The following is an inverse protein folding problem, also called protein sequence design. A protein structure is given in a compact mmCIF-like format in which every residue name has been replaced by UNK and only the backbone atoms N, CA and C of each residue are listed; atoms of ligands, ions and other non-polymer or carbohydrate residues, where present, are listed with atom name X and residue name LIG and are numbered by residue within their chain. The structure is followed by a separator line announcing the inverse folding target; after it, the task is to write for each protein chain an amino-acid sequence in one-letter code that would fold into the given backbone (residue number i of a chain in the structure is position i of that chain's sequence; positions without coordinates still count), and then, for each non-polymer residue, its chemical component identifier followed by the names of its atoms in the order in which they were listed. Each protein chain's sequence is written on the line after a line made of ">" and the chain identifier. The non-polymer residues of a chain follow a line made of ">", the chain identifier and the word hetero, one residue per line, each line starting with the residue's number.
data_IF_142725700683
#
_entry.id   IF_142725700683
#
_cell.length_a   1.000
_cell.length_b   1.000
_cell.length_c   1.000
_cell.angle_alpha   90.00
_cell.angle_beta   90.00
_cell.angle_gamma   90.00
#
_symmetry.space_group_name_H-M   'P 1'
#
loop_
_entity.id
_entity.type
_entity.pdbx_description
1 polymer ?
#
# COMPACT_ATOMS: atom_id res chain seq x y z
N UNK A 1 -34.95 -4.99 9.88
CA UNK A 1 -34.00 -5.23 8.54
C UNK A 1 -33.03 -6.42 9.01
N UNK A 2 -33.06 -7.10 7.78
CA UNK A 2 -31.92 -8.15 8.05
C UNK A 2 -30.21 -7.92 8.24
N UNK A 3 -29.39 -8.20 9.07
CA UNK A 3 -28.01 -8.20 8.81
C UNK A 3 -28.14 -8.55 7.31
N UNK A 4 -27.14 -7.74 6.40
CA UNK A 4 -26.44 -8.39 5.46
C UNK A 4 -25.08 -8.55 5.61
N UNK A 5 -24.19 -9.46 5.48
CA UNK A 5 -22.69 -9.84 5.89
C UNK A 5 -22.20 -8.77 4.35
N UNK A 6 -20.71 -8.28 5.15
CA UNK A 6 -19.91 -7.23 4.22
C UNK A 6 -18.62 -8.65 3.80
N UNK A 7 -18.86 -8.46 2.83
CA UNK A 7 -17.68 -9.19 2.09
C UNK A 7 -16.17 -8.24 1.41
N UNK A 8 -15.18 -8.80 1.96
CA UNK A 8 -14.42 -8.08 1.28
C UNK A 8 -13.52 -8.81 -0.13
N UNK A 9 -13.51 -7.99 -1.02
CA UNK A 9 -13.30 -8.59 -1.95
C UNK A 9 -11.88 -7.26 -2.91
N UNK A 10 -10.83 -8.28 -3.09
CA UNK A 10 -9.27 -7.32 -3.55
C UNK A 10 -9.52 -8.26 -4.97
N UNK A 11 -8.68 -7.31 -5.90
CA UNK A 11 -8.47 -8.34 -7.66
C UNK A 11 -7.49 -6.79 -8.06
N UNK A 12 -7.51 -6.76 -9.31
CA UNK A 12 -6.57 -5.47 -10.19
C UNK A 12 -7.65 -5.94 -11.51
N UNK A 13 -7.21 -4.29 -11.84
CA UNK A 13 -7.86 -3.98 -13.63
C UNK A 13 -7.03 -4.99 -14.31
N UNK A 14 -5.70 -5.54 -14.32
CA UNK A 14 -5.36 -5.95 -15.14
C UNK A 14 -5.40 -7.83 -14.78
N UNK A 15 -5.90 -8.44 -13.89
CA UNK A 15 -6.81 -9.36 -13.80
C UNK A 15 -8.17 -8.94 -14.18
N UNK A 16 -8.89 -8.29 -14.22
CA UNK A 16 -10.46 -8.40 -14.77
C UNK A 16 -11.16 -9.26 -13.88
N UNK A 17 -10.66 -8.96 -12.25
CA UNK A 17 -11.36 -9.80 -11.75
C UNK A 17 -10.97 -9.85 -9.84
N UNK A 18 -11.78 -10.63 -9.44
CA UNK A 18 -10.62 -11.13 -8.20
C UNK A 18 -10.12 -11.93 -7.56
N UNK A 19 -9.07 -11.38 -6.93
CA UNK A 19 -7.71 -12.64 -6.80
C UNK A 19 -8.58 -13.17 -5.24
N UNK A 20 -8.83 -12.26 -4.30
CA UNK A 20 -9.37 -12.76 -2.75
C UNK A 20 -10.81 -12.52 -2.40
N UNK A 21 -11.56 -13.32 -1.91
CA UNK A 21 -12.73 -12.47 -1.41
C UNK A 21 -13.25 -13.57 0.20
N UNK A 22 -14.22 -13.00 0.70
CA UNK A 22 -14.90 -13.12 1.48
C UNK A 22 -15.80 -14.56 1.14
N UNK A 23 -16.17 -15.48 1.88
CA UNK A 23 -17.62 -16.25 1.97
C UNK A 23 -18.58 -16.29 2.97
N UNK A 24 -19.95 -16.76 2.79
CA UNK A 24 -20.32 -17.44 3.68
C UNK A 24 -20.39 -18.39 4.94
N UNK A 25 -19.38 -19.37 4.46
CA UNK A 25 -18.93 -20.73 5.34
C UNK A 25 -18.28 -20.68 6.19
N UNK A 26 -17.59 -19.84 6.91
CA UNK A 26 -16.85 -19.68 7.59
C UNK A 26 -17.17 -17.98 8.31
N UNK A 27 -16.36 -17.94 9.55
CA UNK A 27 -16.30 -16.86 10.27
C UNK A 27 -15.54 -15.59 9.69
N UNK A 28 -15.42 -14.39 9.26
CA UNK A 28 -14.83 -13.79 9.15
C UNK A 28 -14.31 -12.78 10.13
N UNK A 29 -13.04 -12.73 10.41
CA UNK A 29 -12.47 -11.31 10.92
C UNK A 29 -11.88 -10.25 10.32
N UNK A 30 -12.14 -8.92 11.25
CA UNK A 30 -11.59 -7.46 10.41
C UNK A 30 -10.68 -7.71 9.91
N UNK A 31 -11.00 -7.19 8.39
CA UNK A 31 -9.81 -7.55 7.29
C UNK A 31 -9.43 -8.53 6.83
N UNK A 32 -10.04 -9.02 6.67
CA UNK A 32 -9.68 -10.45 6.36
C UNK A 32 -10.25 -11.15 5.08
N UNK A 33 -9.85 -12.23 4.23
CA UNK A 33 -10.44 -12.58 2.91
C UNK A 33 -10.47 -13.98 3.41
N UNK A 34 -11.64 -14.65 3.19
CA UNK A 34 -11.43 -16.17 2.91
C UNK A 34 -10.34 -16.99 2.27
N UNK A 35 -10.29 -16.57 1.39
CA UNK A 35 -9.15 -17.07 0.55
C UNK A 35 -9.43 -17.08 -1.01
N UNK A 36 -8.73 -17.30 -2.15
CA UNK A 36 -8.70 -17.05 -3.76
C UNK A 36 -10.23 -17.14 -3.48
N UNK A 37 -10.49 -16.85 -4.82
CA UNK A 37 -11.78 -16.19 -5.59
C UNK A 37 -11.79 -17.62 -6.46
N UNK A 38 -12.98 -18.40 -6.68
CA UNK A 38 -12.84 -20.25 -7.27
C UNK A 38 -12.66 -19.76 -8.81
N UNK A 39 -12.13 -21.02 -8.94
CA UNK A 39 -11.01 -20.67 -10.26
C UNK A 39 -9.71 -19.80 -9.84
N UNK A 40 -9.13 -18.73 -8.88
CA UNK A 40 -7.76 -18.54 -8.99
C UNK A 40 -7.02 -19.16 -8.42
N UNK A 41 -5.63 -19.48 -9.22
CA UNK A 41 -5.09 -20.06 -7.93
C UNK A 41 -3.48 -19.36 -7.50
N UNK A 42 -3.95 -18.57 -6.59
CA UNK A 42 -3.47 -17.63 -5.58
C UNK A 42 -2.35 -18.09 -4.58
N UNK A 43 -1.68 -17.52 -3.91
CA UNK A 43 -0.93 -18.00 -2.77
C UNK A 43 0.18 -16.95 -2.37
N UNK A 44 0.84 -16.91 -1.31
CA UNK A 44 1.77 -16.03 -0.65
C UNK A 44 3.12 -16.94 -0.72
N UNK A 45 4.06 -16.38 -1.39
CA UNK A 45 5.48 -16.48 -1.25
C UNK A 45 6.53 -16.07 -1.08
N UNK A 46 7.35 -16.30 -0.45
CA UNK A 46 9.15 -15.76 -0.28
C UNK A 46 9.69 -15.16 -1.22
N UNK A 47 10.70 -14.79 -1.25
CA UNK A 47 11.76 -13.93 -2.32
C UNK A 47 12.08 -15.06 -3.22
N UNK A 48 12.36 -16.33 -2.95
CA UNK A 48 12.79 -17.36 -3.82
C UNK A 48 11.81 -18.02 -4.44
N UNK A 49 10.25 -17.54 -4.07
CA UNK A 49 9.14 -18.68 -4.37
C UNK A 49 8.68 -19.67 -3.74
N UNK A 50 8.81 -19.69 -2.78
CA UNK A 50 8.28 -20.67 -1.89
C UNK A 50 7.21 -20.35 -1.01
N UNK A 51 6.05 -21.22 -0.59
CA UNK A 51 5.16 -20.82 -0.23
C UNK A 51 5.31 -20.59 1.02
N UNK A 52 4.62 -19.80 2.00
CA UNK A 52 4.99 -18.70 3.54
C UNK A 52 3.25 -19.29 3.96
N UNK A 53 3.68 -19.54 5.34
CA UNK A 53 2.33 -19.11 5.96
C UNK A 53 2.56 -18.82 7.29
N UNK A 54 1.44 -17.84 7.98
CA UNK A 54 1.92 -17.21 9.32
C UNK A 54 3.04 -16.24 9.36
N UNK A 55 3.85 -15.94 8.28
CA UNK A 55 4.10 -14.74 7.70
C UNK A 55 4.10 -14.05 6.34
N UNK A 56 4.63 -12.74 6.17
CA UNK A 56 4.11 -11.79 5.07
C UNK A 56 5.02 -12.43 4.05
N UNK A 57 4.09 -12.50 2.88
CA UNK A 57 4.94 -12.69 1.58
C UNK A 57 4.19 -11.98 0.45
N UNK A 58 5.26 -12.26 -1.14
CA UNK A 58 4.42 -11.84 -2.07
C UNK A 58 2.88 -12.54 -2.72
N UNK A 59 2.14 -11.50 -2.64
CA UNK A 59 0.68 -12.10 -3.19
C UNK A 59 1.10 -12.78 -4.83
N UNK A 60 0.75 -13.71 -4.96
CA UNK A 60 0.95 -14.39 -6.61
C UNK A 60 -0.46 -15.15 -7.05
N UNK A 61 -0.26 -15.16 -8.21
CA UNK A 61 -1.31 -16.13 -8.91
C UNK A 61 -0.27 -16.93 -9.67
N UNK A 62 -0.55 -18.62 -9.62
CA UNK A 62 0.07 -19.97 -9.86
C UNK A 62 -0.09 -20.26 -11.67
N UNK A 63 -1.62 -19.81 -12.12
CA UNK A 63 -1.88 -20.09 -13.05
C UNK A 63 -2.44 -19.28 -13.80
N UNK A 64 -2.46 -18.58 -15.67
CA UNK A 64 -3.02 -17.79 -15.74
C UNK A 64 -4.75 -17.57 -15.83
N UNK A 65 -5.17 -16.71 -15.87
CA UNK A 65 -6.63 -16.41 -15.33
C UNK A 65 -7.02 -15.87 -16.54
N UNK A 66 -8.35 -16.04 -16.61
CA UNK A 66 -9.18 -15.92 -18.17
C UNK A 66 -9.52 -14.51 -18.46
N UNK A 67 -9.26 -13.77 -17.12
CA UNK A 67 -9.65 -12.35 -16.94
C UNK A 67 -8.18 -11.92 -17.25
N UNK A 68 -6.88 -12.37 -17.01
CA UNK A 68 -5.84 -11.34 -17.11
C UNK A 68 -5.49 -10.55 -18.35
N UNK A 69 -5.35 -9.62 -19.03
CA UNK A 69 -4.79 -8.77 -19.68
C UNK A 69 -3.81 -9.68 -20.22
N UNK A 70 -3.22 -9.19 -21.70
CA UNK A 70 -2.27 -9.84 -22.58
C UNK A 70 -1.03 -8.54 -22.97
N UNK A 71 -0.91 -7.63 -22.50
CA UNK A 71 -0.49 -7.05 -22.35
C UNK A 71 -0.64 -5.29 -21.80
N UNK A 72 0.47 -4.06 -21.91
CA UNK A 72 0.36 -2.76 -22.00
C UNK A 72 -0.18 -2.30 -23.16
N UNK A 73 -0.70 -1.44 -23.63
CA UNK A 73 -1.01 -0.83 -24.95
C UNK A 73 0.12 -0.08 -25.63
N UNK A 74 0.53 -0.79 -26.60
CA UNK A 74 2.17 -0.45 -27.10
C UNK A 74 3.45 -0.10 -25.89
N UNK A 75 3.15 -1.27 -25.19
CA UNK A 75 4.07 -1.20 -23.74
C UNK A 75 3.82 -2.66 -22.89
N UNK A 76 4.76 -3.34 -24.00
CA UNK A 76 4.58 -5.24 -23.60
C UNK A 76 5.55 -5.36 -22.93
N UNK A 77 6.81 -4.60 -22.61
CA UNK A 77 7.97 -5.57 -22.20
C UNK A 77 8.15 -4.85 -20.78
N UNK A 78 6.98 -3.21 -20.36
CA UNK A 78 6.71 -3.13 -19.10
C UNK A 78 5.58 -3.67 -18.80
N UNK A 79 5.10 -4.46 -19.11
CA UNK A 79 4.09 -5.68 -18.85
C UNK A 79 4.47 -7.02 -18.40
N UNK A 80 5.54 -7.00 -19.03
CA UNK A 80 6.11 -8.58 -18.40
C UNK A 80 6.98 -8.34 -17.42
N UNK A 81 7.58 -6.94 -16.96
CA UNK A 81 8.53 -6.37 -16.05
C UNK A 81 7.63 -6.25 -15.08
N UNK A 82 6.68 -6.01 -14.70
CA UNK A 82 6.15 -5.90 -13.99
C UNK A 82 4.88 -6.93 -13.34
N UNK A 83 4.84 -7.77 -14.15
CA UNK A 83 3.79 -8.70 -13.54
C UNK A 83 4.32 -10.02 -13.76
N UNK A 84 5.58 -10.35 -14.83
CA UNK A 84 6.08 -11.88 -14.99
C UNK A 84 7.12 -11.90 -14.68
N UNK A 85 8.37 -11.04 -14.43
CA UNK A 85 9.99 -11.52 -14.42
C UNK A 85 10.55 -10.89 -13.55
N UNK A 86 9.23 -10.93 -12.03
CA UNK A 86 10.10 -10.82 -10.46
C UNK A 86 10.03 -12.89 -10.35
N UNK A 87 9.45 -13.31 -10.68
CA UNK A 87 9.13 -15.14 -10.43
C UNK A 87 8.88 -15.56 -11.89
N UNK A 88 9.66 -16.65 -12.96
CA UNK A 88 9.65 -17.00 -14.09
C UNK A 88 8.14 -17.67 -13.99
N UNK A 89 7.36 -17.47 -15.03
CA UNK A 89 5.70 -18.02 -15.06
C UNK A 89 4.84 -17.97 -14.22
N UNK A 90 5.15 -16.91 -13.06
CA UNK A 90 4.39 -16.97 -12.12
C UNK A 90 3.64 -15.15 -12.12
N UNK A 91 2.57 -15.16 -12.29
CA UNK A 91 2.25 -13.78 -11.81
C UNK A 91 2.39 -12.92 -10.83
N UNK A 92 3.30 -12.02 -10.87
CA UNK A 92 3.31 -11.51 -9.34
C UNK A 92 2.91 -10.03 -8.87
N UNK A 93 1.62 -10.17 -8.42
CA UNK A 93 0.50 -9.03 -8.28
C UNK A 93 0.51 -7.58 -7.70
N UNK A 94 1.84 -7.62 -6.57
CA UNK A 94 3.13 -6.45 -6.13
C UNK A 94 1.91 -6.05 -4.67
N UNK A 95 1.29 -7.75 -4.13
CA UNK A 95 1.11 -7.06 -2.89
C UNK A 95 1.71 -7.74 -1.93
N UNK A 96 1.85 -7.40 -0.46
CA UNK A 96 2.30 -7.98 0.48
C UNK A 96 0.84 -8.96 0.85
N UNK A 97 0.54 -10.07 1.54
CA UNK A 97 -0.31 -10.83 2.04
C UNK A 97 0.45 -11.61 3.25
N UNK A 98 -0.24 -11.95 3.89
CA UNK A 98 -0.49 -13.07 4.68
C UNK A 98 -1.65 -13.96 5.02
N UNK A 99 -1.35 -15.33 5.03
CA UNK A 99 -1.71 -16.14 5.65
C UNK A 99 -2.43 -17.06 6.75
N UNK A 100 -2.94 -16.20 7.88
CA UNK A 100 -2.80 -16.50 9.28
C UNK A 100 -3.08 -18.18 10.05
N UNK A 101 -3.41 -18.53 11.08
CA UNK A 101 -3.19 -20.18 11.61
C UNK A 101 -4.66 -20.49 11.37
N UNK A 102 -5.73 -19.84 11.30
CA UNK A 102 -6.85 -19.99 10.67
C UNK A 102 -7.05 -20.20 9.31
N UNK A 103 -6.19 -19.97 8.43
CA UNK A 103 -6.14 -20.09 6.59
C UNK A 103 -7.28 -19.04 5.94
N UNK A 104 -7.25 -17.68 7.26
CA UNK A 104 -7.71 -16.25 6.39
C UNK A 104 -6.18 -15.60 6.36
N UNK A 105 -6.78 -14.82 4.78
CA UNK A 105 -5.69 -14.04 4.39
C UNK A 105 -6.30 -12.76 4.29
N UNK A 106 -4.94 -11.73 4.42
CA UNK A 106 -4.72 -10.44 4.92
C UNK A 106 -3.80 -10.00 3.55
N UNK A 107 -4.30 -8.68 2.92
CA UNK A 107 -3.35 -7.85 1.93
C UNK A 107 -3.02 -6.83 3.17
N UNK A 108 -1.79 -6.62 3.20
CA UNK A 108 -0.96 -5.83 4.05
C UNK A 108 -0.61 -4.81 3.22
N UNK A 109 -0.67 -4.06 1.85
CA UNK A 109 -0.67 -3.08 1.28
C UNK A 109 0.55 -3.37 -0.07
N UNK A 110 0.61 -2.38 -1.33
CA UNK A 110 1.19 -2.89 -1.75
C UNK A 110 3.22 -3.33 -1.74
N UNK A 111 3.41 -4.43 -2.42
CA UNK A 111 4.75 -4.72 -2.55
C UNK A 111 5.60 -3.54 -2.76
N UNK A 112 5.51 -2.62 -3.65
CA UNK A 112 6.65 -1.80 -4.58
C UNK A 112 6.41 -0.40 -3.74
N UNK A 113 5.89 -0.12 -2.90
CA UNK A 113 5.54 0.81 -1.94
C UNK A 113 6.39 0.54 -0.44
N UNK A 114 6.59 -0.90 -0.30
CA UNK A 114 7.49 -1.36 1.00
C UNK A 114 8.31 -0.32 1.69
N UNK A 115 8.51 -0.05 2.90
CA UNK A 115 9.33 1.20 3.03
C UNK A 115 10.35 0.12 3.95
N UNK A 116 11.97 -0.15 3.86
CA UNK A 116 12.81 -0.64 4.16
C UNK A 116 13.70 0.14 4.76
N UNK A 117 13.01 -0.19 6.57
CA UNK A 117 14.23 0.35 7.61
C UNK A 117 14.86 -0.26 8.46
N UNK A 118 16.47 -0.28 8.43
CA UNK A 118 17.26 -1.41 9.47
C UNK A 118 16.94 -2.66 8.46
N UNK A 119 16.21 -3.17 7.96
CA UNK A 119 16.27 -4.28 7.72
C UNK A 119 14.59 -4.98 8.00
N UNK A 120 14.26 -4.16 8.10
CA UNK A 120 12.66 -4.09 8.90
C UNK A 120 11.77 -3.89 7.23
N UNK A 121 10.88 -4.85 6.91
CA UNK A 121 9.99 -4.28 5.89
C UNK A 121 8.71 -3.81 6.46
N UNK A 122 8.13 -2.79 6.18
CA UNK A 122 7.03 -1.68 6.78
C UNK A 122 6.23 -1.38 5.95
N UNK A 123 4.98 -1.90 5.64
CA UNK A 123 4.14 -1.01 4.92
C UNK A 123 3.22 0.17 5.04
N UNK A 124 3.11 1.31 4.17
CA UNK A 124 2.87 2.77 4.35
C UNK A 124 1.50 2.66 4.79
N UNK A 125 0.47 1.77 4.78
CA UNK A 125 -0.74 1.67 5.13
C UNK A 125 -0.55 1.71 6.71
N UNK A 126 0.19 0.84 7.28
CA UNK A 126 0.12 0.67 8.54
C UNK A 126 0.24 1.97 9.86
N UNK A 127 1.45 2.29 8.81
CA UNK A 127 1.74 4.22 9.66
C UNK A 127 0.27 5.15 8.99
N UNK A 128 -0.10 4.48 8.29
CA UNK A 128 -1.23 5.36 7.16
C UNK A 128 -2.33 5.39 8.11
N UNK A 129 -2.97 4.06 8.94
CA UNK A 129 -3.81 3.83 9.77
C UNK A 129 -3.72 4.03 10.86
N UNK A 130 -2.49 4.67 11.70
CA UNK A 130 -1.78 4.85 12.96
C UNK A 130 -2.15 6.28 12.98
N UNK A 131 -1.58 6.90 11.76
CA UNK A 131 -1.93 8.63 11.26
C UNK A 131 -3.55 9.29 11.65
N UNK A 132 -4.36 8.45 11.02
CA UNK A 132 -5.13 8.46 10.26
C UNK A 132 -6.16 8.52 11.43
N UNK A 133 -5.83 7.74 12.89
CA UNK A 133 -6.30 7.54 13.65
C UNK A 133 -6.30 8.28 14.85
N UNK A 134 -5.71 9.36 14.52
CA UNK A 134 -5.94 10.97 15.11
C UNK A 134 -6.62 11.67 15.03
N UNK A 135 -7.56 12.50 15.66
CA UNK A 135 -8.26 12.97 15.71
C UNK A 135 -8.23 14.42 15.02
N UNK A 136 -7.13 14.63 15.15
CA UNK A 136 -6.93 15.89 13.58
C UNK A 136 -6.30 15.75 12.87
N UNK A 137 -6.39 14.33 12.41
CA UNK A 137 -5.90 13.91 10.83
C UNK A 137 -6.87 14.05 9.68
N UNK A 138 -7.26 14.23 8.85
CA UNK A 138 -8.31 13.90 7.93
C UNK A 138 -7.77 12.61 6.89
N UNK A 139 -6.57 12.77 6.75
CA UNK A 139 -6.00 11.90 5.83
C UNK A 139 -4.46 11.93 5.93
N UNK A 140 -3.97 10.77 5.60
CA UNK A 140 -2.80 10.60 5.24
C UNK A 140 -2.11 9.80 4.74
N UNK A 141 -0.27 10.37 3.79
CA UNK A 141 0.42 9.45 2.88
C UNK A 141 1.19 9.38 3.56
N UNK A 142 2.36 7.89 3.30
CA UNK A 142 3.84 7.62 3.75
C UNK A 142 4.36 7.10 2.66
N UNK A 143 5.82 7.66 2.89
CA UNK A 143 6.74 7.27 1.72
C UNK A 143 8.20 6.71 2.66
N UNK A 144 8.58 6.09 1.93
CA UNK A 144 9.94 5.58 2.49
C UNK A 144 11.29 6.62 1.39
N UNK A 145 11.94 7.48 2.37
CA UNK A 145 13.17 8.39 1.65
C UNK A 145 14.37 7.27 1.74
N UNK A 146 15.22 7.78 0.78
CA UNK A 146 16.58 7.20 0.99
C UNK A 146 17.27 7.85 2.37
N UNK A 147 17.75 6.75 3.12
CA UNK A 147 18.79 7.03 4.32
C UNK A 147 20.33 6.03 3.91
N UNK A 148 21.50 7.13 4.49
CA UNK A 148 22.78 6.53 3.99
C UNK A 148 23.09 4.84 5.24
N UNK A 149 22.61 4.68 6.01
CA UNK A 149 22.80 3.37 6.85
C UNK A 149 21.47 2.54 7.01
N UNK A 150 20.43 3.03 7.07
CA UNK A 150 18.68 2.21 7.36
C UNK A 150 18.27 1.94 6.09
N UNK A 151 18.90 2.18 4.59
CA UNK A 151 18.28 2.09 3.51
C UNK A 151 17.38 3.47 2.87
N UNK A 152 15.86 3.06 4.24
CA UNK A 152 15.17 3.98 4.04
C UNK A 152 14.61 4.47 5.35
N UNK A 153 14.39 5.92 5.32
CA UNK A 153 13.46 6.28 6.79
C UNK A 153 11.93 6.67 6.06
N UNK A 154 10.67 6.65 7.43
CA UNK A 154 9.71 6.64 6.94
C UNK A 154 9.48 8.55 7.19
N UNK A 155 8.51 8.96 6.01
CA UNK A 155 8.05 10.40 5.92
C UNK A 155 6.61 10.30 5.26
N UNK A 156 5.75 11.54 6.68
CA UNK A 156 4.76 11.18 6.84
C UNK A 156 4.11 12.20 6.37
N UNK A 157 3.11 12.27 5.21
CA UNK A 157 2.13 13.78 4.68
C UNK A 157 1.25 13.41 5.39
N UNK A 158 0.65 14.60 6.39
CA UNK A 158 -0.78 14.64 6.57
C UNK A 158 -1.39 15.62 6.60
N UNK A 159 -2.91 15.27 5.39
CA UNK A 159 -4.09 16.64 5.97
C UNK A 159 -5.10 16.78 6.96
N UNK A 160 -4.91 17.81 7.61
CA UNK A 160 -5.28 18.24 8.48
C UNK A 160 -6.99 18.28 8.47
N UNK A 161 -7.66 18.33 9.83
CA UNK A 161 -9.06 18.84 9.39
C UNK A 161 -8.86 20.87 9.72
N UNK A 162 -10.15 20.96 8.75
CA UNK A 162 -10.10 22.69 8.34
C UNK A 162 -10.42 23.28 9.54
N UNK A 163 -10.38 22.93 10.81
CA UNK A 163 -10.50 23.64 12.04
C UNK A 163 -8.85 23.10 12.65
N UNK A 164 -8.33 22.49 12.38
CA UNK A 164 -7.05 22.30 12.78
C UNK A 164 -5.89 23.13 12.72
N UNK A 165 -5.01 23.85 13.04
CA UNK A 165 -3.75 24.49 13.19
C UNK A 165 -2.51 23.55 13.14
N UNK A 166 -1.75 23.74 11.95
CA UNK A 166 -0.26 23.21 11.87
C UNK A 166 0.66 23.06 12.58
N UNK A 167 1.26 22.50 13.82
CA UNK A 167 2.26 22.76 15.00
C UNK A 167 3.23 21.95 15.25
N UNK A 168 4.23 22.42 15.44
CA UNK A 168 5.59 21.59 16.05
C UNK A 168 4.79 20.75 17.09
N UNK A 169 4.22 21.01 17.97
CA UNK A 169 3.56 20.10 19.20
C UNK A 169 2.94 19.34 18.47
N UNK A 170 1.77 19.15 17.35
CA UNK A 170 1.16 18.49 16.79
C UNK A 170 1.91 17.57 16.05
N UNK A 171 3.09 17.90 15.35
CA UNK A 171 3.69 16.90 14.44
C UNK A 171 4.75 16.31 15.49
N UNK A 172 5.11 16.64 16.78
CA UNK A 172 5.57 15.43 17.15
C UNK A 172 4.85 14.57 18.35
N UNK A 173 3.19 15.28 18.35
CA UNK A 173 2.55 13.99 18.87
C UNK A 173 1.83 13.15 17.88
N UNK A 174 2.21 13.33 16.23
CA UNK A 174 1.99 12.47 15.57
C UNK A 174 2.83 11.55 15.55
N UNK A 175 4.42 11.81 15.29
CA UNK A 175 5.46 10.83 15.54
C UNK A 175 5.25 9.82 16.73
N UNK A 176 5.07 10.58 18.23
CA UNK A 176 5.31 9.96 18.60
C UNK A 176 4.30 8.82 19.16
N UNK A 177 3.06 8.90 18.60
CA UNK A 177 1.59 8.14 18.69
C UNK A 177 2.37 7.03 17.36
N UNK A 178 2.93 7.47 16.26
CA UNK A 178 3.91 6.17 15.28
C UNK A 178 4.66 5.10 16.06
N UNK A 179 5.51 6.09 16.69
CA UNK A 179 6.68 5.41 17.50
C UNK A 179 5.93 4.91 18.90
N UNK A 180 5.41 5.03 19.52
CA UNK A 180 4.10 3.79 20.41
C UNK A 180 4.19 2.79 20.29
N UNK A 181 2.78 2.75 18.80
CA UNK A 181 2.53 1.65 18.04
C UNK A 181 3.51 1.04 17.79
N UNK A 182 4.78 0.87 16.32
CA UNK A 182 5.49 0.60 15.76
C UNK A 182 6.86 0.04 16.42
N UNK A 183 6.60 0.96 17.50
CA UNK A 183 8.50 1.34 17.99
C UNK A 183 9.29 1.48 17.46
N UNK A 184 10.51 2.58 18.22
CA UNK A 184 11.55 3.12 17.83
C UNK A 184 12.22 3.47 16.73
N UNK A 185 12.54 1.46 15.92
CA UNK A 185 13.04 1.40 14.98
C UNK A 185 12.13 2.19 14.05
N UNK A 186 11.36 2.58 13.98
CA UNK A 186 10.38 2.74 12.98
C UNK A 186 9.79 4.23 12.96
N UNK A 187 10.36 4.87 14.35
CA UNK A 187 10.12 6.33 14.41
C UNK A 187 10.22 6.82 13.13
N UNK A 188 8.95 7.85 12.44
CA UNK A 188 8.86 8.41 11.25
C UNK A 188 10.09 9.40 11.57
N UNK A 189 10.84 10.15 10.39
CA UNK A 189 11.53 11.18 10.56
C UNK A 189 11.03 12.35 10.65
N UNK A 190 10.45 12.74 9.75
CA UNK A 190 9.21 13.82 9.97
C UNK A 190 7.90 13.47 9.16
N UNK A 191 6.93 13.99 9.73
CA UNK A 191 5.96 14.42 9.63
C UNK A 191 5.31 15.51 8.74
N UNK A 192 4.99 15.72 7.43
CA UNK A 192 5.00 16.89 6.89
C UNK A 192 3.16 17.60 6.99
N UNK A 193 2.74 18.55 6.67
CA UNK A 193 2.12 19.13 6.67
C UNK A 193 1.43 19.71 5.58
N UNK A 194 0.28 19.18 4.51
CA UNK A 194 0.04 19.52 3.31
C UNK A 194 -1.61 19.83 3.36
N UNK A 195 -1.74 20.60 2.27
CA UNK A 195 -3.54 20.98 1.83
C UNK A 195 -3.83 19.91 1.14
N UNK A 196 -3.47 19.15 0.57
CA UNK A 196 -4.15 17.90 -0.11
C UNK A 196 -3.39 17.12 -0.66
N UNK A 197 -3.06 15.60 -0.68
CA UNK A 197 -2.42 14.80 -1.44
C UNK A 197 -2.60 14.19 -2.79
N UNK A 198 -1.58 14.42 -3.60
CA UNK A 198 -1.94 13.41 -5.17
C UNK A 198 -3.16 12.45 -5.17
N UNK A 199 -3.86 12.43 -6.35
CA UNK A 199 -4.91 11.64 -5.84
C UNK A 199 -5.48 11.00 -7.46
N UNK A 200 -5.83 10.05 -8.05
CA UNK A 200 -6.46 9.55 -8.88
C UNK A 200 -7.91 9.65 -9.09
N UNK A 201 -8.16 10.18 -10.04
CA UNK A 201 -9.94 10.59 -10.80
C UNK A 201 -10.67 9.41 -9.19
N UNK A 202 -9.96 7.91 -9.11
CA UNK A 202 -11.52 7.30 -8.07
C UNK A 202 -10.83 7.60 -6.78
N UNK A 203 -10.48 8.83 -6.59
CA UNK A 203 -9.50 9.19 -4.90
C UNK A 203 -8.52 8.29 -4.54
N UNK A 204 -7.84 7.39 -4.97
CA UNK A 204 -6.77 6.90 -4.32
C UNK A 204 -5.38 7.54 -4.71
N UNK A 205 -4.45 7.80 -3.28
CA UNK A 205 -3.72 8.19 -3.25
C UNK A 205 -2.33 7.66 -4.34
N UNK A 206 -1.42 8.91 -4.76
CA UNK A 206 -0.64 8.32 -5.31
C UNK A 206 1.09 8.35 -4.96
N UNK A 207 1.20 7.39 -4.11
CA UNK A 207 2.71 7.50 -3.50
C UNK A 207 4.10 7.58 -4.03
N UNK A 208 3.84 6.89 -5.54
CA UNK A 208 4.71 7.32 -6.26
C UNK A 208 4.75 8.72 -6.54
N UNK A 209 3.81 9.39 -6.79
CA UNK A 209 4.15 11.11 -6.89
C UNK A 209 4.95 11.58 -6.06
N UNK A 210 3.88 11.42 -4.79
CA UNK A 210 4.55 11.91 -3.72
C UNK A 210 6.04 11.46 -3.04
N UNK A 211 5.93 10.32 -3.56
CA UNK A 211 7.73 10.10 -3.30
C UNK A 211 8.63 10.81 -4.48
N UNK A 212 8.26 11.11 -5.70
CA UNK A 212 8.96 11.80 -6.32
C UNK A 212 9.16 13.29 -6.44
N UNK A 213 8.01 13.78 -6.12
CA UNK A 213 8.05 15.22 -5.61
C UNK A 213 8.35 15.41 -4.46
N UNK A 214 8.92 15.21 -3.33
CA UNK A 214 9.71 15.05 -2.20
C UNK A 214 11.27 14.73 -2.37
N UNK A 215 11.69 13.82 -3.42
CA UNK A 215 12.84 13.46 -3.44
C UNK A 215 13.30 14.52 -5.06
N UNK A 216 12.68 15.14 -5.53
CA UNK A 216 13.37 16.17 -6.68
C UNK A 216 13.44 14.82 -7.88
N UNK A 217 12.64 13.84 -7.49
CA UNK A 217 12.49 12.94 -9.15
C UNK A 217 11.98 13.23 -10.13
N UNK A 218 12.06 12.55 -11.13
CA UNK A 218 10.84 12.84 -12.46
C UNK A 218 9.55 12.59 -11.90
N UNK A 219 8.37 12.74 -12.32
CA UNK A 219 7.50 12.46 -11.42
C UNK A 219 6.41 10.89 -12.04
N UNK A 220 6.83 11.28 -13.38
CA UNK A 220 6.93 10.22 -14.68
C UNK A 220 5.20 10.35 -15.23
N UNK A 221 4.45 9.26 -14.84
CA UNK A 221 2.92 9.51 -16.08
C UNK A 221 2.33 10.50 -15.40
N UNK A 222 1.80 11.06 -15.45
CA UNK A 222 1.06 11.79 -14.79
C UNK A 222 -0.45 11.96 -14.95
N UNK A 223 -0.77 11.15 -16.43
CA UNK A 223 -2.25 11.06 -16.88
C UNK A 223 -3.97 10.80 -16.07
N UNK A 224 -3.37 10.20 -15.04
CA UNK A 224 -3.92 10.06 -14.02
C UNK A 224 -4.06 10.84 -12.97
N UNK A 225 -3.36 11.36 -12.50
CA UNK A 225 -3.65 12.76 -11.34
C UNK A 225 -4.78 13.41 -11.98
N UNK A 226 -5.46 14.17 -10.41
CA UNK A 226 -6.47 14.74 -10.90
C UNK A 226 -6.15 16.19 -10.51
N UNK A 227 -5.48 16.29 -9.25
CA UNK A 227 -5.16 17.60 -8.92
C UNK A 227 -3.89 18.02 -8.98
N UNK A 228 -3.57 18.51 -10.26
CA UNK A 228 -1.99 18.71 -10.27
C UNK A 228 -0.85 20.11 -9.50
N UNK A 229 -1.67 20.63 -8.97
CA UNK A 229 -1.23 21.59 -7.83
C UNK A 229 -0.73 21.41 -6.70
N UNK A 230 -1.14 19.68 -6.06
CA UNK A 230 -0.71 19.03 -5.27
C UNK A 230 0.51 18.50 -5.21
N UNK A 231 1.16 18.48 -6.00
CA UNK A 231 2.63 18.37 -6.13
C UNK A 231 3.41 19.36 -6.33
N UNK A 232 3.20 20.16 -6.37
CA UNK A 232 3.85 21.75 -5.84
C UNK A 232 3.83 21.66 -4.43
N UNK A 233 2.78 21.86 -3.52
CA UNK A 233 2.59 21.44 -2.21
C UNK A 233 3.52 20.68 -1.66
N UNK A 234 3.50 19.41 -1.93
CA UNK A 234 4.25 18.19 -1.93
C UNK A 234 5.40 19.04 -1.42
N UNK A 235 6.22 19.34 -2.11
CA UNK A 235 7.64 20.17 -3.13
C UNK A 235 7.98 20.84 -1.94
N UNK A 236 7.34 22.13 -1.50
CA UNK A 236 7.25 23.18 -0.39
C UNK A 236 7.05 22.96 1.18
N UNK A 237 6.10 21.33 1.21
CA UNK A 237 5.87 21.16 2.61
C UNK A 237 7.38 21.14 3.41
N UNK A 238 7.27 22.05 4.87
CA UNK A 238 8.06 21.68 5.58
C UNK A 238 7.79 20.72 6.83
#
# INVERSE_FOLDING_TARGET
>A
GGKKPILNYSGGTEISGGILCGDFFRPLKPGAFSGPVVGMDADVVDEAGNPVRGAVGELIIRQPWIGMTRGFWQDHERYLETYWRKLPDIWVHGDFAAIDEDGLWYILGRSDDTIKVGGKRLGPAEVEAILNSHASVKESAVIGAPHPVKDQEVVGFVVLHADVEASEMLRTALIDLVTAELGKPLKPRTVRFVTALPKTRNAKVMHRVIRAAYLDLPLGDLSSLENAGTVEAIRQAQ
#
